data_IF_318207270818
#
_entry.id   IF_318207270818
#
_cell.length_a   1.000
_cell.length_b   1.000
_cell.length_c   1.000
_cell.angle_alpha   90.00
_cell.angle_beta   90.00
_cell.angle_gamma   90.00
#
_symmetry.space_group_name_H-M   'P 1'
#
loop_
_entity.id
_entity.type
_entity.pdbx_description
1 polymer ?
#
# COMPACT_ATOMS: atom_id res chain seq x y z
N UNK A 1 17.27 -10.57 30.20
CA UNK A 1 16.46 -9.55 31.43
C UNK A 1 16.46 -8.13 30.32
N UNK A 2 16.11 -7.59 29.12
CA UNK A 2 16.46 -6.12 28.64
C UNK A 2 15.31 -5.64 28.16
N UNK A 3 14.31 -7.12 27.07
CA UNK A 3 13.28 -6.50 26.51
C UNK A 3 12.09 -5.55 27.08
N UNK A 4 12.02 -6.12 28.84
CA UNK A 4 11.57 -5.50 29.58
C UNK A 4 11.50 -4.00 29.61
N UNK A 5 12.02 -3.60 30.17
CA UNK A 5 12.20 -1.94 30.10
C UNK A 5 12.40 -1.30 28.97
N UNK A 6 12.85 -1.71 27.86
CA UNK A 6 12.44 -0.93 26.41
C UNK A 6 11.22 -1.10 25.77
N UNK A 7 10.37 -1.82 26.17
CA UNK A 7 9.15 -2.02 25.48
C UNK A 7 8.20 -1.14 26.47
N UNK A 8 8.56 -1.03 27.41
CA UNK A 8 7.73 0.20 28.63
C UNK A 8 8.05 1.22 28.01
N UNK A 9 9.44 1.82 27.71
CA UNK A 9 9.26 3.03 27.54
C UNK A 9 8.93 3.64 26.25
N UNK A 10 9.13 2.43 25.20
CA UNK A 10 8.52 3.36 23.65
C UNK A 10 7.27 3.19 23.54
N UNK A 11 6.46 2.61 24.46
CA UNK A 11 4.86 2.74 24.28
C UNK A 11 4.54 4.14 25.18
N UNK A 12 5.45 4.64 26.04
CA UNK A 12 4.74 5.84 27.01
C UNK A 12 5.20 7.04 26.12
N UNK A 13 5.95 6.98 24.82
CA UNK A 13 6.50 8.56 24.50
C UNK A 13 6.07 7.88 22.70
N UNK A 14 5.67 6.82 21.85
CA UNK A 14 5.25 6.48 20.79
C UNK A 14 3.76 5.70 20.84
N UNK A 15 2.82 6.72 20.93
CA UNK A 15 1.42 5.93 20.48
C UNK A 15 2.03 4.83 19.16
N UNK A 16 1.68 3.48 19.85
CA UNK A 16 2.11 3.00 18.73
C UNK A 16 0.99 2.83 17.78
N UNK A 17 1.13 2.78 16.53
CA UNK A 17 0.24 2.93 15.31
C UNK A 17 -0.21 1.46 14.76
N UNK A 18 -1.04 0.82 15.67
CA UNK A 18 -0.87 -0.99 15.80
C UNK A 18 -1.80 -0.97 14.18
N UNK A 19 -2.74 -0.40 13.44
CA UNK A 19 -3.46 -0.60 12.25
C UNK A 19 -3.32 0.75 11.74
N UNK A 20 -3.39 0.27 10.33
CA UNK A 20 -3.24 1.31 9.05
C UNK A 20 -4.96 1.18 8.89
N UNK A 21 -5.45 2.51 8.95
CA UNK A 21 -6.93 2.54 8.62
C UNK A 21 -6.71 3.50 7.15
N UNK A 22 -7.08 3.27 5.96
CA UNK A 22 -7.30 3.64 4.80
C UNK A 22 -8.82 3.50 4.22
N UNK A 23 -9.22 4.84 3.90
CA UNK A 23 -10.42 4.77 3.16
C UNK A 23 -9.82 5.45 1.90
N UNK A 24 -10.13 4.42 0.53
CA UNK A 24 -9.70 4.35 -0.69
C UNK A 24 -11.51 5.09 -1.52
N UNK A 25 -11.82 5.99 -2.23
CA UNK A 25 -12.29 6.43 -2.57
C UNK A 25 -12.21 6.61 -4.01
N UNK A 26 -13.01 6.09 -5.08
CA UNK A 26 -12.87 6.11 -6.66
C UNK A 26 -14.12 7.12 -6.66
N UNK A 27 -13.52 7.86 -7.53
CA UNK A 27 -14.43 8.75 -8.93
C UNK A 27 -15.58 8.34 -9.59
N UNK A 28 -16.55 8.48 -10.15
CA UNK A 28 -16.91 7.80 -11.45
C UNK A 28 -16.38 7.60 -12.79
N UNK A 29 -15.48 8.80 -12.63
CA UNK A 29 -14.20 8.91 -14.25
C UNK A 29 -13.11 8.20 -13.43
N UNK A 30 -12.77 6.76 -12.87
CA UNK A 30 -11.37 6.36 -13.05
C UNK A 30 -11.25 5.21 -13.83
N UNK A 31 -9.59 4.94 -14.33
CA UNK A 31 -9.45 4.63 -15.30
C UNK A 31 -10.17 4.15 -16.49
N UNK A 32 -10.45 4.98 -17.00
CA UNK A 32 -11.26 5.08 -18.12
C UNK A 32 -10.78 4.74 -20.05
N UNK A 33 -11.27 3.72 -20.44
CA UNK A 33 -10.74 3.38 -21.91
C UNK A 33 -10.84 4.62 -22.60
N UNK A 34 -10.34 4.45 -23.72
CA UNK A 34 -10.13 5.06 -24.93
C UNK A 34 -11.32 5.69 -25.29
N UNK A 35 -12.56 5.16 -25.37
CA UNK A 35 -14.29 5.34 -25.12
C UNK A 35 -14.84 6.26 -24.45
N UNK A 36 -13.73 5.99 -23.00
CA UNK A 36 -14.79 7.31 -21.81
C UNK A 36 -15.24 6.17 -21.22
N UNK A 37 -15.27 4.96 -21.30
CA UNK A 37 -15.74 4.08 -20.52
C UNK A 37 -15.05 3.70 -19.01
N UNK A 38 -15.49 4.35 -17.83
CA UNK A 38 -14.92 4.29 -16.82
C UNK A 38 -14.59 2.46 -16.30
N UNK A 39 -13.67 1.95 -16.19
CA UNK A 39 -13.03 0.60 -15.63
C UNK A 39 -13.20 0.47 -14.10
N UNK A 40 -13.15 -0.59 -13.77
CA UNK A 40 -12.59 -0.96 -12.04
C UNK A 40 -11.00 -0.77 -12.47
N UNK A 41 -10.13 -0.79 -10.94
CA UNK A 41 -8.62 -0.40 -11.09
C UNK A 41 -8.41 -1.33 -9.83
N UNK A 42 -7.68 -2.22 -9.95
CA UNK A 42 -6.90 -2.96 -8.95
C UNK A 42 -5.62 -1.76 -8.28
N UNK A 43 -5.92 -1.77 -6.95
CA UNK A 43 -4.78 -0.64 -5.91
C UNK A 43 -4.08 -1.57 -5.18
N UNK A 44 -2.98 -1.80 -5.38
CA UNK A 44 -1.77 -2.75 -4.41
C UNK A 44 -1.21 -2.09 -3.69
N UNK A 45 -1.52 -2.02 -2.36
CA UNK A 45 -1.09 -1.25 -0.77
C UNK A 45 -0.02 -1.88 -0.28
N UNK A 46 1.57 -1.60 -0.64
CA UNK A 46 2.68 -2.02 0.19
C UNK A 46 3.05 -1.21 1.17
N UNK A 47 3.26 -2.19 2.37
CA UNK A 47 4.18 -1.95 3.67
C UNK A 47 5.47 -2.03 3.32
N UNK A 48 6.51 -1.59 3.18
CA UNK A 48 8.32 -1.43 2.92
C UNK A 48 9.04 -1.25 4.12
N UNK A 49 10.41 -2.25 4.07
CA UNK A 49 11.04 -1.53 5.13
C UNK A 49 11.44 -0.23 4.53
N UNK A 50 11.76 -0.26 3.39
CA UNK A 50 12.83 0.84 3.06
C UNK A 50 11.87 1.22 0.78
N UNK A 51 11.98 2.39 0.85
CA UNK A 51 10.63 2.56 -0.03
C UNK A 51 12.01 3.14 -1.79
N UNK A 52 13.71 3.09 -1.27
CA UNK A 52 14.15 3.11 -2.66
C UNK A 52 13.94 2.80 -3.74
N UNK A 53 13.88 1.09 -3.50
CA UNK A 53 13.39 -0.01 -4.81
C UNK A 53 12.20 0.46 -5.40
N UNK A 54 11.25 1.03 -4.69
CA UNK A 54 9.70 1.27 -5.09
C UNK A 54 9.66 2.42 -5.69
N UNK A 55 10.88 3.58 -5.44
CA UNK A 55 11.42 5.19 -5.96
C UNK A 55 11.56 5.28 -7.38
N UNK A 56 12.86 4.24 -7.59
CA UNK A 56 13.04 4.12 -8.55
C UNK A 56 12.53 3.06 -9.58
N UNK A 57 11.74 2.42 -9.07
CA UNK A 57 11.02 1.37 -10.38
C UNK A 57 10.00 2.24 -11.34
N UNK A 58 10.27 1.80 -12.18
CA UNK A 58 9.05 2.19 -13.44
C UNK A 58 7.41 1.58 -13.08
N UNK A 59 6.25 1.96 -13.45
CA UNK A 59 5.37 1.08 -13.41
C UNK A 59 5.26 -0.03 -14.48
N UNK A 60 6.01 -0.74 -15.63
CA UNK A 60 6.09 -1.21 -16.09
C UNK A 60 6.53 -2.25 -15.11
N UNK A 61 8.13 -2.32 -14.61
CA UNK A 61 8.57 -3.18 -13.52
C UNK A 61 7.37 -3.29 -11.95
N UNK A 62 7.48 -2.61 -11.52
CA UNK A 62 6.31 -2.81 -10.58
C UNK A 62 4.65 -3.51 -11.23
N UNK A 63 4.53 -3.18 -12.07
CA UNK A 63 3.28 -3.83 -12.33
C UNK A 63 3.78 -5.81 -12.76
N UNK A 64 4.86 -5.77 -13.36
CA UNK A 64 4.84 -7.09 -13.45
C UNK A 64 6.04 -7.99 -12.91
N UNK A 65 6.91 -7.35 -12.35
CA UNK A 65 7.43 -7.86 -11.32
C UNK A 65 7.98 -7.34 -9.69
N UNK A 66 6.80 -6.54 -9.38
CA UNK A 66 7.19 -6.11 -7.98
C UNK A 66 7.75 -7.04 -6.91
N UNK A 67 7.18 -8.78 -7.13
CA UNK A 67 8.06 -9.38 -5.81
C UNK A 67 9.26 -10.10 -6.13
N UNK A 68 10.13 -9.30 -7.55
CA UNK A 68 11.42 -9.17 -7.36
C UNK A 68 11.88 -8.31 -6.91
N UNK A 69 11.41 -6.77 -7.11
CA UNK A 69 12.27 -6.11 -7.13
C UNK A 69 12.28 -5.21 -5.95
N UNK A 70 11.11 -5.45 -4.93
CA UNK A 70 10.87 -4.95 -4.21
C UNK A 70 10.88 -6.33 -2.68
N UNK A 71 11.52 -7.51 -3.28
CA UNK A 71 11.30 -8.56 -2.34
C UNK A 71 11.96 -8.37 -1.10
N UNK A 72 12.64 -8.13 -0.94
CA UNK A 72 13.67 -7.51 0.18
C UNK A 72 12.89 -6.84 1.17
N UNK A 73 12.61 -5.73 0.91
CA UNK A 73 11.27 -4.50 1.28
C UNK A 73 9.98 -4.77 1.81
N UNK A 74 9.46 -5.51 1.34
CA UNK A 74 8.19 -5.79 1.00
C UNK A 74 7.66 -6.58 2.92
N UNK A 75 7.37 -5.88 3.99
CA UNK A 75 6.92 -6.68 4.86
C UNK A 75 5.58 -7.37 4.65
N UNK A 76 4.36 -6.43 4.38
CA UNK A 76 3.21 -7.01 3.67
C UNK A 76 2.48 -5.97 2.46
N UNK A 77 1.55 -6.73 2.13
CA UNK A 77 0.67 -6.12 0.64
C UNK A 77 -0.34 -6.53 1.11
N UNK A 78 -1.36 -5.94 0.38
CA UNK A 78 -3.35 -5.91 0.23
C UNK A 78 -3.43 -5.02 -0.84
N UNK A 79 -3.92 -6.17 -2.28
CA UNK A 79 -4.57 -5.75 -3.62
C UNK A 79 -6.42 -5.60 -3.21
N UNK A 80 -6.66 -4.44 -3.36
CA UNK A 80 -7.70 -3.95 -3.25
C UNK A 80 -8.50 -3.89 -4.44
N UNK A 81 -9.94 -3.87 -4.74
CA UNK A 81 -10.43 -3.42 -6.26
C UNK A 81 -11.50 -2.85 -5.98
N UNK A 82 -11.03 -1.92 -6.92
CA UNK A 82 -12.13 -0.13 -6.61
C UNK A 82 -13.05 -0.18 -8.00
N UNK A 83 -14.37 0.01 -8.12
CA UNK A 83 -15.13 -0.13 -8.76
C UNK A 83 -15.23 1.25 -8.80
N UNK A 84 -15.82 2.23 -10.28
CA UNK A 84 -16.05 3.58 -10.39
C UNK A 84 -17.21 3.89 -9.21
N UNK A 85 -17.05 4.94 -8.69
CA UNK A 85 -17.58 5.41 -7.59
C UNK A 85 -17.72 5.02 -6.40
N UNK A 86 -17.01 3.92 -6.25
CA UNK A 86 -16.92 3.09 -5.08
C UNK A 86 -16.31 3.62 -3.99
N UNK A 87 -16.24 2.85 -2.52
CA UNK A 87 -15.27 3.58 -2.02
C UNK A 87 -15.02 2.42 -1.11
N UNK A 88 -13.72 2.13 -0.30
CA UNK A 88 -13.33 0.59 0.22
C UNK A 88 -12.53 0.88 0.98
N UNK A 89 -12.55 0.74 2.58
CA UNK A 89 -12.20 0.60 4.09
C UNK A 89 -10.97 -0.28 3.89
N UNK A 90 -9.85 -0.18 3.94
CA UNK A 90 -8.85 -1.10 4.34
C UNK A 90 -7.74 -0.83 5.43
N UNK A 91 -8.10 -1.87 6.40
CA UNK A 91 -7.75 -2.26 7.85
C UNK A 91 -6.24 -3.38 7.25
N UNK A 92 -5.31 -2.79 8.33
CA UNK A 92 -3.88 -3.28 8.11
C UNK A 92 -3.10 -3.29 8.86
N UNK A 93 -3.19 -4.77 9.70
CA UNK A 93 -2.20 -4.26 11.01
C UNK A 93 -0.93 -3.64 10.42
N UNK A 94 -0.23 -3.38 11.59
CA UNK A 94 0.77 -2.16 11.10
C UNK A 94 2.11 -3.40 11.94
N UNK A 95 3.41 -3.33 10.93
CA UNK A 95 4.80 -3.51 11.47
C UNK A 95 5.72 -2.86 12.60
N UNK A 96 5.98 -2.88 13.58
CA UNK A 96 6.91 -1.50 14.44
C UNK A 96 7.80 -1.31 13.08
N UNK A 97 8.18 -1.98 12.20
CA UNK A 97 9.55 -2.17 11.75
C UNK A 97 8.87 -1.11 10.19
N UNK A 98 7.95 -0.78 9.90
CA UNK A 98 7.21 -0.09 8.62
C UNK A 98 7.69 1.48 9.43
N UNK A 99 8.32 2.24 7.96
CA UNK A 99 8.71 3.92 8.17
C UNK A 99 7.89 4.03 7.07
N UNK A 100 7.24 3.56 5.87
CA UNK A 100 6.61 4.53 4.78
C UNK A 100 5.54 3.10 4.25
N UNK A 101 4.08 4.16 3.64
CA UNK A 101 3.12 3.68 2.85
C UNK A 101 3.14 4.09 1.81
N UNK A 102 2.93 3.16 1.02
CA UNK A 102 2.58 3.47 -0.41
C UNK A 102 1.32 3.09 -1.02
N UNK A 103 0.45 3.30 -1.87
CA UNK A 103 -0.67 3.16 -2.97
C UNK A 103 -0.10 3.63 -3.99
N UNK A 104 -0.23 1.79 -4.92
CA UNK A 104 0.16 1.97 -6.25
C UNK A 104 -1.02 1.44 -7.15
N UNK A 105 -1.96 2.05 -7.90
CA UNK A 105 -3.12 2.38 -8.97
C UNK A 105 -2.50 1.33 -9.90
N UNK A 106 -3.14 0.16 -10.57
CA UNK A 106 -2.46 -0.71 -11.58
C UNK A 106 -3.93 -0.51 -12.53
N UNK A 107 -3.35 0.41 -13.65
CA UNK A 107 -4.31 0.86 -14.92
C UNK A 107 -4.09 -0.20 -15.92
N UNK A 108 -4.79 -1.37 -16.08
CA UNK A 108 -4.54 -1.66 -17.36
C UNK A 108 -5.56 -1.18 -18.41
N UNK A 109 -4.44 -0.52 -19.53
CA UNK A 109 -4.97 0.45 -20.18
C UNK A 109 -5.70 -0.89 -21.38
N UNK A 110 -6.74 -1.31 -21.64
CA UNK A 110 -6.92 -1.44 -23.40
C UNK A 110 -6.80 -0.84 -23.98
#
# INVERSE_FOLDING_TARGET
MADGTVSATKSLFYQQIKTLHLDIRAREAINTSAAGIPLSVVVRIYQLKDNRNFDSADYQALFTGDNEILAGDIIAQKDVWLQPGSSVAVDMPLDDAVKIYRCGSNVSGA
#
